data_IF_424253764755
#
_entry.id   IF_424253764755
#
_cell.length_a   1.000
_cell.length_b   1.000
_cell.length_c   1.000
_cell.angle_alpha   90.00
_cell.angle_beta   90.00
_cell.angle_gamma   90.00
#
_symmetry.space_group_name_H-M   'P 1'
#
loop_
_entity.id
_entity.type
_entity.pdbx_description
1 polymer ?
#
# COMPACT_ATOMS: atom_id res chain seq x y z
N UNK A 1 17.33 -13.97 3.12
CA UNK A 1 18.38 -14.07 2.38
C UNK A 1 17.85 -13.14 1.54
N UNK A 2 19.29 -12.53 0.79
CA UNK A 2 19.08 -11.00 -0.05
C UNK A 2 17.90 -10.94 -1.12
N UNK A 3 17.33 -11.90 -1.75
CA UNK A 3 16.58 -11.91 -2.28
C UNK A 3 15.12 -11.70 -2.15
N UNK A 4 14.69 -12.07 -1.09
CA UNK A 4 13.37 -11.54 -0.12
C UNK A 4 13.28 -10.27 0.21
N UNK A 5 15.03 -9.71 0.42
CA UNK A 5 14.77 -8.50 0.62
C UNK A 5 14.75 -6.73 -1.00
N UNK A 6 15.27 -7.88 -1.02
CA UNK A 6 15.62 -6.89 -2.87
C UNK A 6 13.65 -7.35 -3.23
N UNK A 7 13.10 -7.92 -3.08
CA UNK A 7 11.69 -7.40 -4.15
C UNK A 7 10.51 -6.58 -3.19
N UNK A 8 11.00 -6.56 -1.89
CA UNK A 8 10.63 -5.82 -0.63
C UNK A 8 10.95 -4.30 -1.13
N UNK A 9 11.89 -3.87 -1.58
CA UNK A 9 12.39 -3.09 -2.13
C UNK A 9 12.00 -2.45 -3.58
N UNK A 10 11.92 -3.24 -4.33
CA UNK A 10 11.28 -3.38 -5.80
C UNK A 10 10.02 -2.68 -5.45
N UNK A 11 9.44 -3.03 -4.57
CA UNK A 11 7.71 -2.79 -4.26
C UNK A 11 7.82 -1.07 -3.37
N UNK A 12 8.37 -0.81 -2.53
CA UNK A 12 8.81 0.24 -2.45
C UNK A 12 9.28 1.40 -3.03
N UNK A 13 9.90 0.57 -3.78
CA UNK A 13 10.96 2.19 -5.06
C UNK A 13 9.73 2.05 -6.11
N UNK A 14 8.59 1.11 -6.51
CA UNK A 14 7.86 1.48 -7.17
C UNK A 14 6.59 2.35 -6.65
N UNK A 15 6.31 2.15 -5.28
CA UNK A 15 5.04 2.96 -4.33
C UNK A 15 5.94 4.49 -4.44
N UNK A 16 7.62 4.78 -4.74
CA UNK A 16 7.63 5.69 -4.47
C UNK A 16 7.95 6.09 -5.67
N UNK A 17 7.73 5.70 -6.82
CA UNK A 17 8.28 6.76 -8.40
C UNK A 17 6.93 6.77 -8.39
N UNK A 18 5.61 6.34 -8.35
CA UNK A 18 4.37 6.55 -9.29
C UNK A 18 4.12 7.40 -7.76
N UNK A 19 4.68 7.81 -6.03
CA UNK A 19 4.26 8.95 -5.85
C UNK A 19 4.57 10.32 -6.43
N UNK A 20 5.70 9.91 -6.64
CA UNK A 20 6.85 11.17 -6.99
C UNK A 20 6.05 11.50 -8.58
N UNK A 21 6.07 10.33 -9.46
CA UNK A 21 5.30 11.33 -10.97
C UNK A 21 3.81 11.69 -10.82
N UNK A 22 3.36 11.57 -9.51
CA UNK A 22 2.24 12.43 -9.50
C UNK A 22 2.56 13.77 -8.05
N UNK A 23 3.31 13.49 -7.71
CA UNK A 23 4.27 14.40 -6.20
C UNK A 23 3.81 15.78 -6.73
N UNK A 24 4.08 16.30 -8.41
CA UNK A 24 3.83 17.68 -8.47
C UNK A 24 2.60 18.06 -8.38
N UNK A 25 1.82 17.18 -8.11
CA UNK A 25 0.43 17.48 -7.87
C UNK A 25 0.38 17.35 -6.54
N UNK A 26 1.51 17.09 -5.20
CA UNK A 26 1.16 16.68 -4.15
C UNK A 26 0.62 17.17 -3.03
N UNK A 27 -0.35 18.54 -3.39
CA UNK A 27 -1.19 19.17 -2.16
C UNK A 27 -2.48 18.18 -2.10
N UNK A 28 -3.01 17.55 -2.69
CA UNK A 28 -4.06 16.70 -2.49
C UNK A 28 -3.82 15.62 -1.72
N UNK A 29 -3.77 15.69 -0.53
CA UNK A 29 -4.00 14.69 0.15
C UNK A 29 -4.73 13.21 0.17
N UNK A 30 -4.31 12.23 -0.48
CA UNK A 30 -5.28 11.08 -0.65
C UNK A 30 -5.54 9.98 0.11
N UNK A 31 -6.64 9.35 0.40
CA UNK A 31 -6.17 8.35 1.88
C UNK A 31 -6.45 7.20 1.26
N UNK A 32 -5.92 6.86 0.09
CA UNK A 32 -6.02 5.77 -0.83
C UNK A 32 -5.14 4.64 0.01
N UNK A 33 -5.15 3.76 0.63
CA UNK A 33 -4.45 2.44 1.25
C UNK A 33 -4.19 1.60 0.63
N UNK A 34 -2.49 1.39 0.72
CA UNK A 34 -2.17 -0.09 -0.32
C UNK A 34 -1.90 -1.00 1.02
N UNK A 35 -2.39 -2.14 0.18
CA UNK A 35 -2.21 -3.89 0.95
C UNK A 35 -0.60 -4.02 0.80
N UNK A 36 0.22 -4.07 1.15
CA UNK A 36 1.51 -4.35 0.70
C UNK A 36 1.94 -5.58 1.42
N UNK A 37 2.80 -6.38 0.78
CA UNK A 37 4.07 -7.03 1.06
C UNK A 37 5.16 -6.30 2.08
N UNK A 38 5.83 -7.22 2.97
CA UNK A 38 6.65 -6.54 3.86
C UNK A 38 7.18 -7.15 4.90
N UNK A 39 8.36 -7.64 4.43
CA UNK A 39 9.64 -8.38 5.42
C UNK A 39 9.01 -9.08 5.84
N UNK A 40 8.46 -9.98 4.77
CA UNK A 40 7.50 -11.37 5.32
C UNK A 40 6.05 -11.58 6.06
N UNK A 41 5.41 -10.11 6.19
CA UNK A 41 4.29 -9.50 6.41
C UNK A 41 3.64 -8.99 5.41
N UNK A 42 2.10 -8.40 5.93
CA UNK A 42 2.08 -7.49 5.30
C UNK A 42 1.40 -6.39 6.10
N UNK A 43 1.86 -5.01 4.90
CA UNK A 43 1.28 -4.08 5.19
C UNK A 43 0.23 -2.72 5.05
N UNK A 44 -0.16 -2.22 5.82
CA UNK A 44 -1.29 -1.06 5.09
C UNK A 44 -0.08 0.58 5.05
N UNK A 45 -0.45 0.99 3.99
CA UNK A 45 0.23 2.35 3.83
C UNK A 45 -0.67 3.11 3.19
N UNK A 46 -0.55 4.23 3.69
CA UNK A 46 -1.41 5.12 2.74
C UNK A 46 -0.34 5.69 1.67
N UNK A 47 -0.73 5.92 0.33
CA UNK A 47 -0.49 6.62 -0.43
C UNK A 47 0.12 7.85 0.11
N UNK A 48 1.52 7.82 -0.56
CA UNK A 48 2.12 9.16 -0.37
C UNK A 48 2.49 9.33 0.83
N UNK A 49 2.64 8.12 2.06
CA UNK A 49 3.21 8.27 3.06
C UNK A 49 4.18 6.90 2.91
N UNK A 50 5.52 7.83 3.51
CA UNK A 50 6.74 6.87 3.25
C UNK A 50 6.47 5.91 4.65
N UNK A 51 5.65 5.95 5.65
CA UNK A 51 5.84 5.12 7.05
C UNK A 51 4.59 4.18 6.90
N UNK A 52 4.11 2.70 7.45
CA UNK A 52 3.28 1.91 6.93
C UNK A 52 2.52 2.03 8.13
N UNK A 53 1.51 2.20 7.93
CA UNK A 53 0.01 2.83 8.96
C UNK A 53 0.06 1.44 10.14
N UNK A 54 0.54 0.16 9.74
CA UNK A 54 0.26 -1.07 10.33
C UNK A 54 0.83 -1.78 9.90
N UNK A 55 1.12 -3.30 10.47
CA UNK A 55 1.97 -4.28 10.26
C UNK A 55 0.43 -5.61 10.73
N UNK A 56 0.57 -6.40 9.75
CA UNK A 56 0.03 -7.63 10.07
C UNK A 56 0.43 -9.16 9.27
N UNK A 57 0.15 -10.16 9.61
CA UNK A 57 0.97 -11.31 9.27
C UNK A 57 0.15 -11.60 8.26
N UNK A 58 -1.08 -11.52 8.24
CA UNK A 58 -1.95 -12.09 7.00
C UNK A 58 -2.58 -10.67 6.43
N UNK A 59 -2.32 -11.11 4.96
CA UNK A 59 -3.23 -9.73 3.85
C UNK A 59 -4.60 -10.05 4.00
N UNK A 60 -5.22 -11.09 4.49
CA UNK A 60 -6.84 -10.95 4.74
C UNK A 60 -7.02 -9.24 6.14
N UNK A 61 -6.00 -9.95 6.89
CA UNK A 61 -6.07 -8.78 8.38
C UNK A 61 -5.53 -7.68 7.75
N UNK A 62 -4.58 -7.46 6.91
CA UNK A 62 -4.09 -6.03 6.83
C UNK A 62 -5.22 -5.37 5.62
N UNK A 63 -6.29 -6.24 4.71
CA UNK A 63 -6.94 -6.06 3.83
C UNK A 63 -8.38 -5.22 4.76
N UNK A 64 -8.51 -5.90 6.24
CA UNK A 64 -9.40 -5.46 6.54
C UNK A 64 -9.06 -4.03 7.12
N UNK A 65 -7.88 -4.01 7.59
CA UNK A 65 -7.43 -2.76 8.17
C UNK A 65 -7.56 -1.73 7.63
N UNK A 66 -7.53 -2.09 6.24
CA UNK A 66 -7.31 -1.36 5.04
C UNK A 66 -8.94 -0.70 4.67
N UNK A 67 -9.65 -1.37 4.23
CA UNK A 67 -10.80 -1.27 4.33
C UNK A 67 -11.84 -0.49 5.12
N UNK A 68 -11.11 -0.68 6.15
CA UNK A 68 -11.90 0.11 7.66
C UNK A 68 -11.69 2.02 7.43
N UNK A 69 -10.17 1.98 7.26
CA UNK A 69 -9.71 3.12 6.71
C UNK A 69 -10.22 4.05 5.82
N UNK A 70 -10.39 3.15 4.73
CA UNK A 70 -10.96 3.78 3.29
C UNK A 70 -12.14 3.85 3.25
N UNK A 71 -12.91 3.17 3.74
CA UNK A 71 -14.49 3.49 4.10
C UNK A 71 -14.62 4.94 4.74
N UNK A 72 -13.97 4.78 5.64
CA UNK A 72 -14.08 6.11 6.73
C UNK A 72 -13.91 7.33 5.69
N UNK A 73 -12.89 7.35 4.59
CA UNK A 73 -12.21 8.23 4.04
C UNK A 73 -13.07 8.53 2.87
N UNK A 74 -13.48 7.77 2.52
CA UNK A 74 -14.11 7.25 0.70
C UNK A 74 -13.13 7.38 -0.30
N UNK A 75 -12.01 6.69 0.40
CA UNK A 75 -10.82 6.20 -0.71
C UNK A 75 -11.34 5.20 -1.39
N UNK A 76 -9.75 4.72 -1.71
CA UNK A 76 -9.32 3.52 -2.50
C UNK A 76 -8.57 2.12 -1.56
N UNK A 77 -9.11 0.90 -1.48
CA UNK A 77 -7.58 0.01 -1.35
C UNK A 77 -6.90 0.05 -2.71
N UNK A 78 -6.08 -0.56 -2.36
CA UNK A 78 -5.22 -1.31 -3.73
C UNK A 78 -4.60 -2.37 -3.21
N UNK A 79 -4.63 -3.48 -3.22
CA UNK A 79 -4.44 -4.59 -2.75
C UNK A 79 -3.31 -5.22 -3.48
N UNK A 80 -1.64 -5.52 -3.22
CA UNK A 80 -0.64 -5.92 -3.60
C UNK A 80 -1.01 -7.78 -3.62
N UNK A 81 -0.12 -8.09 -4.61
CA UNK A 81 0.30 -9.69 -4.31
C UNK A 81 1.62 -9.92 -4.32
N UNK A 82 1.92 -10.75 -3.35
CA UNK A 82 3.54 -11.52 -2.70
C UNK A 82 4.91 -10.42 -3.39
N UNK A 83 4.12 -10.74 -4.97
CA UNK A 83 5.41 -10.37 -6.03
C UNK A 83 5.02 -8.99 -6.10
N UNK A 84 4.48 -8.17 -5.61
CA UNK A 84 4.78 -6.12 -5.61
C UNK A 84 2.94 -6.16 -6.60
N UNK A 85 2.57 -6.83 -7.68
CA UNK A 85 1.74 -6.21 -8.63
C UNK A 85 0.26 -6.39 -7.92
N UNK A 86 -0.24 -5.51 -8.00
CA UNK A 86 -1.64 -5.38 -8.22
C UNK A 86 -2.48 -6.32 -8.62
N UNK A 87 -3.44 -6.59 -7.46
CA UNK A 87 -4.20 -8.00 -7.64
C UNK A 87 -5.36 -7.46 -7.27
N UNK A 88 -5.67 -6.37 -6.82
CA UNK A 88 -7.35 -5.95 -6.89
C UNK A 88 -7.29 -4.57 -6.58
N UNK A 89 -8.34 -3.69 -6.62
CA UNK A 89 -8.83 -2.36 -6.60
C UNK A 89 -10.09 -1.96 -5.70
N UNK A 90 -10.26 -1.87 -4.89
CA UNK A 90 -12.09 -1.78 -4.15
C UNK A 90 -12.07 -0.08 -3.63
N UNK A 91 -12.97 0.29 -4.43
CA UNK A 91 -13.33 1.85 -4.39
C UNK A 91 -14.39 2.01 -3.54
N UNK A 92 -14.62 2.82 -2.69
CA UNK A 92 -15.56 3.65 -1.57
C UNK A 92 -15.79 4.79 -1.56
N UNK A 93 -15.78 5.34 -2.65
CA UNK A 93 -16.16 6.78 -2.88
C UNK A 93 -17.44 6.73 -3.57
#
# INVERSE_FOLDING_TARGET
MAKEKSWVRLIVELLEAVFKSSGSQSRSRTWHQHVVPYDGDWAVRREGNKRITSKHRKQSTALHKAKSIAKRRKSDVIIHREDGTIRDRISYQ
#
